data_IF_203472456367
#
_entry.id   IF_203472456367
#
_cell.length_a   1.000
_cell.length_b   1.000
_cell.length_c   1.000
_cell.angle_alpha   90.00
_cell.angle_beta   90.00
_cell.angle_gamma   90.00
#
_symmetry.space_group_name_H-M   'P 1'
#
loop_
_entity.id
_entity.type
_entity.pdbx_description
1 polymer ?
#
# COMPACT_ATOMS: atom_id res chain seq x y z
N UNK A 1 -18.89 15.98 -20.47
CA UNK A 1 -17.47 16.21 -20.29
C UNK A 1 -17.29 15.07 -18.60
N UNK A 2 -16.72 14.12 -19.61
CA UNK A 2 -15.54 13.20 -18.39
C UNK A 2 -14.47 14.30 -17.90
N UNK A 3 -14.96 14.45 -16.31
CA UNK A 3 -14.29 15.44 -15.43
C UNK A 3 -12.78 14.16 -15.86
N UNK A 4 -11.57 14.85 -15.94
CA UNK A 4 -10.05 14.27 -16.20
C UNK A 4 -9.96 13.48 -14.75
N UNK A 5 -10.42 12.83 -14.24
CA UNK A 5 -10.19 11.85 -13.40
C UNK A 5 -9.10 11.77 -12.95
N UNK A 6 -8.20 12.24 -12.23
CA UNK A 6 -6.45 12.14 -11.96
C UNK A 6 -6.60 11.20 -10.14
N UNK A 7 -6.13 10.05 -10.41
CA UNK A 7 -5.56 9.23 -9.75
C UNK A 7 -4.69 9.27 -9.75
N UNK A 8 -4.08 9.28 -8.27
CA UNK A 8 -2.17 8.85 -7.96
C UNK A 8 -2.03 7.88 -7.07
N UNK A 9 -0.43 7.69 -7.01
CA UNK A 9 0.07 6.19 -6.12
C UNK A 9 0.77 6.74 -5.95
N UNK A 10 1.16 7.30 -3.93
CA UNK A 10 2.49 7.33 -3.54
C UNK A 10 2.63 5.66 -2.82
N UNK A 11 3.87 4.93 -3.04
CA UNK A 11 4.50 4.29 -1.73
C UNK A 11 5.46 4.61 -0.78
N UNK A 12 4.88 4.22 0.24
CA UNK A 12 5.92 4.40 1.51
C UNK A 12 6.12 3.63 2.09
N UNK A 13 7.32 3.72 3.36
CA UNK A 13 7.57 2.87 4.02
C UNK A 13 7.22 3.00 5.44
N UNK A 14 7.16 2.02 5.66
CA UNK A 14 6.48 1.96 7.43
C UNK A 14 7.50 1.98 8.78
N UNK A 15 8.49 1.34 7.96
CA UNK A 15 9.47 0.95 8.66
C UNK A 15 9.85 0.07 9.70
N UNK A 16 10.45 -0.65 10.41
CA UNK A 16 10.46 -1.60 11.15
C UNK A 16 9.88 -1.89 12.19
N UNK A 17 9.48 -0.55 12.60
CA UNK A 17 9.31 -0.49 14.28
C UNK A 17 8.08 -0.47 14.40
N UNK A 18 6.99 -0.54 14.74
CA UNK A 18 5.57 -0.15 14.78
C UNK A 18 5.88 1.51 15.51
N UNK A 19 5.07 2.08 15.01
CA UNK A 19 4.85 3.49 14.75
C UNK A 19 6.15 4.29 14.68
N UNK A 20 7.62 3.80 15.41
CA UNK A 20 8.67 4.63 15.59
C UNK A 20 9.59 4.72 14.74
N UNK A 21 9.30 4.04 13.14
CA UNK A 21 10.13 4.44 12.02
C UNK A 21 9.57 5.03 11.30
N UNK A 22 8.13 5.40 11.33
CA UNK A 22 7.45 6.07 9.92
C UNK A 22 7.32 7.62 10.29
N UNK A 23 8.16 7.89 8.99
CA UNK A 23 8.37 9.24 8.99
C UNK A 23 7.08 10.42 8.92
N UNK A 24 7.28 11.41 9.48
CA UNK A 24 5.92 12.49 8.95
C UNK A 24 5.61 12.42 7.61
N UNK A 25 6.54 12.41 6.65
CA UNK A 25 5.64 12.48 5.52
C UNK A 25 4.88 11.38 4.95
N UNK A 26 5.46 10.19 5.26
CA UNK A 26 4.49 8.64 5.36
C UNK A 26 3.39 8.66 5.93
N UNK A 27 3.45 9.11 7.03
CA UNK A 27 2.24 9.62 7.69
C UNK A 27 1.19 10.05 7.23
N UNK A 28 1.63 11.50 6.64
CA UNK A 28 0.88 12.24 5.81
C UNK A 28 -0.03 11.47 4.85
N UNK A 29 0.93 10.63 4.00
CA UNK A 29 0.22 10.19 2.84
C UNK A 29 -0.34 9.03 3.10
N UNK A 30 -0.42 8.32 3.99
CA UNK A 30 -1.34 7.04 4.53
C UNK A 30 -2.48 7.90 4.89
N UNK A 31 -2.72 8.93 5.71
CA UNK A 31 -3.75 9.36 6.40
C UNK A 31 -4.61 10.70 5.37
N UNK A 32 -3.86 11.10 4.17
CA UNK A 32 -4.89 11.75 2.67
C UNK A 32 -5.48 11.04 1.75
N UNK A 33 -4.73 9.61 2.04
CA UNK A 33 -5.28 8.71 0.53
C UNK A 33 -6.49 8.57 0.94
N UNK A 34 -7.15 8.16 -0.24
CA UNK A 34 -8.84 7.83 -0.31
C UNK A 34 -9.02 6.21 0.50
N UNK A 35 -7.82 5.73 -0.14
CA UNK A 35 -7.57 4.12 0.10
C UNK A 35 -6.27 4.25 0.31
N UNK A 36 -5.63 3.14 1.13
CA UNK A 36 -4.61 2.37 1.66
C UNK A 36 -4.33 0.72 1.51
N UNK A 37 -3.46 0.41 0.89
CA UNK A 37 -3.26 -1.09 0.47
C UNK A 37 -2.05 -1.03 1.41
N UNK A 38 -1.89 -2.13 2.28
CA UNK A 38 -0.58 -2.31 2.95
C UNK A 38 -0.39 -4.32 2.63
N UNK A 39 0.49 -4.41 2.50
CA UNK A 39 1.29 -5.95 2.85
C UNK A 39 2.25 -5.62 4.32
N UNK A 40 1.45 -5.99 5.33
CA UNK A 40 2.42 -5.84 7.12
C UNK A 40 2.79 -6.86 7.52
N UNK A 41 3.99 -7.22 8.13
CA UNK A 41 4.68 -8.38 8.47
C UNK A 41 3.28 -9.46 10.25
N UNK A 42 2.82 -8.35 10.14
CA UNK A 42 2.58 -8.43 11.56
C UNK A 42 0.51 -7.63 11.57
N UNK A 43 -0.50 -8.43 12.69
CA UNK A 43 -1.55 -7.67 12.06
C UNK A 43 -2.14 -6.70 13.33
N UNK A 44 -0.78 -6.44 14.16
CA UNK A 44 -0.82 -5.25 14.87
C UNK A 44 -0.86 -4.27 14.01
N UNK A 45 0.44 -3.72 13.02
CA UNK A 45 0.49 -3.16 12.50
C UNK A 45 -0.43 -2.82 11.07
N UNK A 46 -0.95 -3.64 11.24
CA UNK A 46 -2.46 -3.64 9.83
C UNK A 46 -3.91 -2.77 10.44
N UNK A 47 -3.37 -3.10 12.22
CA UNK A 47 -5.12 -3.02 12.87
C UNK A 47 -4.09 -1.09 13.36
N UNK A 48 -3.18 -1.07 13.52
CA UNK A 48 -3.02 0.46 13.48
C UNK A 48 -2.51 1.16 12.24
N UNK A 49 -2.17 0.88 11.04
CA UNK A 49 -2.63 1.40 10.12
C UNK A 49 -4.44 1.82 9.44
N UNK A 50 -5.17 0.81 10.02
CA UNK A 50 -6.38 1.61 9.66
C UNK A 50 -6.73 2.11 10.79
N UNK A 51 -6.05 2.28 11.89
CA UNK A 51 -6.29 3.67 12.75
C UNK A 51 -6.08 4.96 12.61
N UNK A 52 -4.86 4.91 11.83
CA UNK A 52 -4.35 6.03 11.10
C UNK A 52 -5.48 6.59 9.55
N UNK A 53 -6.06 5.58 8.38
CA UNK A 53 -6.78 5.76 7.56
C UNK A 53 -7.94 4.79 7.70
N UNK A 54 -9.27 5.08 8.10
CA UNK A 54 -9.97 3.76 7.83
C UNK A 54 -10.86 2.40 6.41
N UNK A 55 -10.47 3.39 5.72
CA UNK A 55 -10.69 3.02 4.07
C UNK A 55 -9.12 2.21 3.99
N UNK A 56 -8.71 1.17 4.65
CA UNK A 56 -7.73 0.42 5.17
C UNK A 56 -7.90 -0.79 4.25
N UNK A 57 -6.86 -1.63 3.49
CA UNK A 57 -7.28 -2.50 3.06
C UNK A 57 -5.88 -3.68 2.76
N UNK A 58 -5.59 -4.88 3.15
CA UNK A 58 -4.85 -5.38 3.55
C UNK A 58 -4.49 -6.34 2.58
N UNK A 59 -3.43 -6.57 1.90
CA UNK A 59 -2.88 -7.58 0.83
C UNK A 59 -2.24 -8.52 0.75
N UNK A 60 -2.54 -8.80 2.43
CA UNK A 60 -1.55 -10.14 3.29
C UNK A 60 -2.90 -11.77 1.98
N UNK A 61 -4.46 -11.65 1.87
CA UNK A 61 -5.18 -12.15 1.54
C UNK A 61 -5.05 -12.76 0.14
N UNK A 62 -4.18 -12.06 -0.93
CA UNK A 62 -3.47 -12.36 -2.06
C UNK A 62 -2.83 -13.50 -1.91
N UNK A 63 -1.37 -13.74 -0.85
CA UNK A 63 -0.73 -14.60 -0.65
C UNK A 63 -1.79 -16.12 -0.50
N UNK A 64 -1.10 -16.86 -1.40
CA UNK A 64 -1.88 -18.55 -1.24
C UNK A 64 -1.03 -19.72 -1.04
N UNK A 65 -0.76 -20.24 -0.76
CA UNK A 65 -0.10 -21.60 -0.66
C UNK A 65 -0.08 -22.16 -2.03
N UNK A 66 1.15 -22.37 -1.93
CA UNK A 66 1.49 -23.05 -3.54
C UNK A 66 1.72 -22.17 -4.63
N UNK A 67 1.12 -20.82 -4.80
CA UNK A 67 1.22 -19.49 -5.69
C UNK A 67 2.77 -19.24 -5.71
N UNK A 68 2.79 -19.39 -6.85
CA UNK A 68 4.35 -18.44 -6.85
C UNK A 68 4.10 -17.21 -6.92
N UNK A 69 5.25 -16.45 -5.69
CA UNK A 69 5.16 -15.08 -4.95
C UNK A 69 5.20 -14.21 -6.14
N UNK A 70 5.39 -14.39 -7.42
CA UNK A 70 5.46 -13.50 -8.58
C UNK A 70 4.32 -13.01 -8.54
N UNK A 71 2.82 -14.06 -9.12
CA UNK A 71 1.79 -13.99 -9.37
C UNK A 71 1.02 -13.22 -8.28
N UNK A 72 1.53 -13.76 -6.78
CA UNK A 72 0.73 -12.52 -6.05
C UNK A 72 0.99 -11.45 -5.78
N UNK A 73 2.52 -10.82 -6.18
CA UNK A 73 2.62 -9.54 -6.52
C UNK A 73 2.15 -9.41 -7.92
N UNK A 74 2.27 -9.30 -8.92
CA UNK A 74 1.39 -9.23 -10.11
C UNK A 74 0.21 -8.73 -9.43
N UNK A 75 -0.97 -9.64 -8.64
CA UNK A 75 -2.03 -9.37 -8.24
C UNK A 75 -2.03 -7.83 -7.25
N UNK A 76 -1.02 -7.59 -6.30
CA UNK A 76 -0.61 -6.57 -5.66
C UNK A 76 -1.15 -5.35 -6.32
N UNK A 77 -0.23 -5.05 -7.53
CA UNK A 77 0.33 -4.02 -8.56
C UNK A 77 -0.99 -3.88 -9.13
N UNK A 78 -1.20 -4.74 -9.72
CA UNK A 78 -2.98 -5.07 -10.24
C UNK A 78 -3.85 -3.98 -8.86
N UNK A 79 -4.08 -4.56 -7.95
CA UNK A 79 -4.72 -3.66 -6.86
C UNK A 79 -4.85 -2.47 -6.81
N UNK A 80 -2.95 -2.05 -6.61
CA UNK A 80 -3.29 -0.48 -6.07
C UNK A 80 -3.27 0.09 -7.95
N UNK A 81 -3.13 -0.32 -8.93
CA UNK A 81 -3.45 0.19 -10.50
C UNK A 81 -4.57 0.73 -10.75
N UNK A 82 -5.65 -0.29 -10.29
CA UNK A 82 -7.21 -0.63 -10.47
C UNK A 82 -7.77 0.88 -9.95
N UNK A 83 -7.42 0.54 -8.69
CA UNK A 83 -8.15 1.84 -7.66
C UNK A 83 -7.34 3.26 -8.18
N UNK A 84 -6.29 3.25 -8.31
CA UNK A 84 -5.54 4.55 -9.36
C UNK A 84 -6.48 5.11 -10.76
N UNK A 85 -6.41 3.83 -11.20
CA UNK A 85 -7.59 3.98 -12.70
C UNK A 85 -8.89 4.70 -12.01
N UNK A 86 -9.63 4.06 -11.09
CA UNK A 86 -10.91 4.44 -10.44
C UNK A 86 -10.99 5.99 -10.15
N UNK A 87 -9.66 6.61 -10.20
CA UNK A 87 -9.60 8.04 -9.90
C UNK A 87 -8.93 8.17 -8.53
N UNK A 88 -9.01 7.56 -8.01
CA UNK A 88 -8.27 7.59 -5.87
C UNK A 88 -6.74 7.88 -6.03
N UNK A 89 -6.61 8.78 -4.71
CA UNK A 89 -5.67 8.99 -4.19
C UNK A 89 -5.13 7.84 -3.04
N UNK A 90 -4.47 6.62 -4.22
CA UNK A 90 -3.86 5.69 -3.61
C UNK A 90 -2.97 5.69 -2.59
N UNK A 91 -2.44 5.06 -1.68
CA UNK A 91 -1.45 5.04 -0.85
C UNK A 91 -1.38 3.21 -0.50
N UNK A 92 0.45 2.98 -1.57
CA UNK A 92 0.92 1.48 -1.20
C UNK A 92 1.47 1.96 0.41
N UNK A 93 1.63 1.11 0.83
CA UNK A 93 2.38 1.07 2.41
C UNK A 93 2.99 -0.42 2.61
N UNK A 94 4.36 -0.30 3.00
CA UNK A 94 5.06 -1.42 2.94
C UNK A 94 6.21 -1.67 4.18
N UNK A 95 6.27 -2.64 5.04
CA UNK A 95 7.32 -2.28 6.06
C UNK A 95 8.55 -2.50 5.39
N UNK A 96 9.06 -1.63 5.93
CA UNK A 96 10.57 -1.90 5.65
C UNK A 96 10.81 -0.29 5.26
N UNK A 97 11.30 -0.13 4.26
CA UNK A 97 11.69 1.00 2.37
C UNK A 97 11.07 0.10 1.56
N UNK A 98 10.77 0.67 1.17
CA UNK A 98 9.11 0.31 0.05
C UNK A 98 10.48 -0.01 -1.19
N UNK A 99 11.48 0.74 -1.41
CA UNK A 99 12.65 0.60 -2.44
C UNK A 99 13.53 -0.60 -2.30
N UNK A 100 12.99 -1.15 -0.95
CA UNK A 100 14.77 -2.40 -0.74
C UNK A 100 13.78 -3.57 -0.02
N UNK A 101 14.36 -4.66 -1.58
CA UNK A 101 13.86 -6.28 -1.47
C UNK A 101 11.98 -5.87 -1.35
N UNK A 102 11.23 -5.04 -2.52
CA UNK A 102 10.03 -4.70 -2.19
C UNK A 102 9.47 -4.92 -4.00
N UNK A 103 8.77 -5.77 -4.57
CA UNK A 103 8.99 -5.45 -5.79
C UNK A 103 7.79 -4.39 -6.02
N UNK A 104 6.76 -4.96 -5.33
CA UNK A 104 5.28 -4.32 -5.49
C UNK A 104 5.30 -2.85 -5.72
N UNK A 105 5.97 -2.31 -4.62
CA UNK A 105 6.06 -0.46 -4.80
C UNK A 105 6.75 -0.38 -6.31
N UNK A 106 8.05 -1.29 -6.75
CA UNK A 106 8.66 -0.72 -7.77
C UNK A 106 8.13 -0.97 -9.61
N UNK A 107 6.95 -2.07 -9.63
CA UNK A 107 6.62 -2.25 -10.61
C UNK A 107 4.99 -1.59 -10.62
N UNK A 108 4.94 -0.79 -9.43
CA UNK A 108 3.53 0.06 -9.57
C UNK A 108 3.74 1.22 -10.25
N UNK A 109 4.58 1.89 -10.08
CA UNK A 109 5.24 3.47 -9.75
C UNK A 109 6.24 3.77 -11.13
#
# INVERSE_FOLDING_TARGET
MASDVRGSLVCVGTGMMLGGHLSPRARAEIEQADVVYAAMSDGLVELWLRELNPAFHSLQPLYQEGLPRTQTYEAMVRTLIDAVAAGQRVCGAFYGHPAVFAWVPHEAV
#
